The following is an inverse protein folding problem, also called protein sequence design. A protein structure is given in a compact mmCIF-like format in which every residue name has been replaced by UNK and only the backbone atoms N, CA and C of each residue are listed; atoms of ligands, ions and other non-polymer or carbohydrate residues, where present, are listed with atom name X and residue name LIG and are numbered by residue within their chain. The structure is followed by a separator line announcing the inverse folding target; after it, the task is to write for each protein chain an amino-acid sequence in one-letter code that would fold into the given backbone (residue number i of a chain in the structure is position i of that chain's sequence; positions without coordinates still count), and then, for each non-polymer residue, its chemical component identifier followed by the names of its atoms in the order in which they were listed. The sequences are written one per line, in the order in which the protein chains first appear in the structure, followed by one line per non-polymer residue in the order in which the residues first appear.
data_IF_629356443996
#
_entry.id   IF_629356443996
#
_cell.length_a   1.000
_cell.length_b   1.000
_cell.length_c   1.000
_cell.angle_alpha   90.00
_cell.angle_beta   90.00
_cell.angle_gamma   90.00
#
_symmetry.space_group_name_H-M   'P 1'
#
loop_
_entity.id
_entity.type
_entity.pdbx_description
1 polymer ?
#
# COMPACT_ATOMS: atom_id res chain seq x y z
N UNK A 1 -6.81 10.57 15.19
CA UNK A 1 -5.83 10.33 14.14
C UNK A 1 -4.64 10.37 15.02
N UNK A 2 -3.98 9.08 13.82
CA UNK A 2 -2.86 8.18 14.33
C UNK A 2 -1.61 8.96 14.36
N UNK A 3 -1.74 10.40 14.24
CA UNK A 3 -0.06 11.22 14.46
C UNK A 3 0.93 10.28 13.48
N UNK A 4 0.45 9.73 12.40
CA UNK A 4 1.61 9.60 11.44
C UNK A 4 2.37 10.93 10.68
N UNK A 5 3.68 10.51 10.45
CA UNK A 5 4.00 11.50 9.75
C UNK A 5 4.23 10.86 8.29
N UNK A 6 4.55 11.92 7.16
CA UNK A 6 4.29 11.49 5.81
C UNK A 6 5.29 12.23 5.50
N UNK A 7 6.29 11.62 4.17
CA UNK A 7 7.05 12.53 3.61
C UNK A 7 6.10 12.92 2.09
N UNK A 8 7.28 13.45 0.85
CA UNK A 8 6.95 13.98 -0.31
C UNK A 8 6.06 13.25 -0.95
N UNK A 9 4.90 12.88 -1.64
CA UNK A 9 4.06 12.21 -2.10
C UNK A 9 4.26 12.17 -3.48
N UNK A 10 5.22 11.25 -3.99
CA UNK A 10 5.65 11.10 -5.33
C UNK A 10 4.59 10.30 -6.38
N UNK A 11 4.21 10.76 -7.54
CA UNK A 11 3.80 10.33 -8.87
C UNK A 11 5.00 9.64 -9.77
N UNK A 12 4.34 8.45 -9.89
CA UNK A 12 5.27 6.91 -10.37
C UNK A 12 4.85 6.77 -12.15
N UNK A 13 5.33 7.48 -13.20
CA UNK A 13 4.63 6.99 -14.77
C UNK A 13 5.44 5.86 -14.91
N UNK A 14 4.38 4.58 -15.52
CA UNK A 14 4.42 3.70 -15.77
C UNK A 14 4.71 2.65 -14.84
N UNK A 15 4.36 2.67 -13.91
CA UNK A 15 4.19 2.37 -12.48
C UNK A 15 4.18 0.74 -12.22
N UNK A 16 5.06 -0.49 -11.62
CA UNK A 16 4.62 -1.61 -11.09
C UNK A 16 5.01 -1.77 -9.85
N UNK A 17 4.17 -2.35 -9.07
CA UNK A 17 4.32 -2.86 -7.33
C UNK A 17 5.74 -2.55 -6.80
N UNK A 18 6.56 -3.31 -7.82
CA UNK A 18 8.14 -3.60 -7.21
C UNK A 18 8.39 -2.13 -7.19
N UNK A 19 8.38 -1.41 -7.68
CA UNK A 19 8.31 0.01 -7.78
C UNK A 19 8.82 0.68 -6.13
N UNK A 20 7.75 0.45 -5.44
CA UNK A 20 7.86 0.85 -3.79
C UNK A 20 8.96 0.09 -3.44
N UNK A 21 9.62 -0.81 -3.48
CA UNK A 21 10.45 -1.45 -2.64
C UNK A 21 11.79 -0.45 -3.14
N UNK A 22 12.37 0.31 -4.30
CA UNK A 22 13.11 0.99 -4.51
C UNK A 22 12.84 2.40 -3.67
N UNK A 23 11.97 2.89 -3.89
CA UNK A 23 11.10 4.32 -2.94
C UNK A 23 11.18 4.04 -1.56
N UNK A 24 11.47 2.55 -0.90
CA UNK A 24 11.54 2.33 0.83
C UNK A 24 12.92 2.48 0.88
N UNK A 25 14.08 1.74 -0.34
CA UNK A 25 15.62 1.85 0.08
C UNK A 25 15.88 3.60 -0.11
N UNK A 26 15.28 4.01 -1.14
CA UNK A 26 15.80 5.41 -1.65
C UNK A 26 15.78 6.57 -0.37
N UNK A 27 14.29 6.25 0.31
CA UNK A 27 13.89 7.27 0.96
C UNK A 27 14.42 6.81 2.91
N UNK A 28 14.36 5.55 3.02
CA UNK A 28 14.19 4.99 3.88
C UNK A 28 13.17 5.09 4.81
N UNK A 29 11.95 5.11 4.31
CA UNK A 29 10.77 5.31 5.03
C UNK A 29 10.05 4.03 5.38
N UNK A 30 9.74 3.95 6.18
CA UNK A 30 9.54 2.87 7.55
C UNK A 30 7.97 1.88 7.02
N UNK A 31 7.42 2.83 6.12
CA UNK A 31 6.36 2.03 5.67
C UNK A 31 5.43 2.60 3.83
N UNK A 32 5.83 2.21 2.98
CA UNK A 32 5.62 2.32 1.91
C UNK A 32 4.12 2.18 1.36
N UNK A 33 3.00 2.69 0.73
CA UNK A 33 1.98 3.17 0.53
C UNK A 33 1.97 3.09 -0.69
N UNK A 34 1.71 2.36 -1.92
CA UNK A 34 1.33 2.54 -3.22
C UNK A 34 0.02 2.40 -3.89
N UNK A 35 -0.86 3.42 -4.02
CA UNK A 35 -1.74 3.65 -4.92
C UNK A 35 -1.68 3.26 -6.26
N UNK A 36 -2.14 2.06 -7.02
CA UNK A 36 -2.08 1.67 -8.28
C UNK A 36 -3.27 1.52 -8.58
N UNK A 37 -3.58 1.60 -10.21
CA UNK A 37 -4.47 1.40 -10.88
C UNK A 37 -4.49 -0.48 -11.28
N UNK A 38 -5.55 -0.75 -11.20
CA UNK A 38 -6.08 -2.25 -11.72
C UNK A 38 -6.00 -2.43 -13.17
N UNK A 39 -5.82 -3.46 -13.59
CA UNK A 39 -6.36 -3.95 -15.03
C UNK A 39 -7.79 -3.92 -15.20
N UNK A 40 -8.18 -3.34 -15.80
CA UNK A 40 -9.08 -2.97 -16.41
C UNK A 40 -10.28 -4.47 -16.37
N UNK A 41 -11.35 -3.97 -16.05
CA UNK A 41 -12.15 -5.01 -15.70
C UNK A 41 -13.16 -5.08 -17.29
N UNK A 42 -13.84 -6.11 -17.37
CA UNK A 42 -15.26 -5.79 -18.44
C UNK A 42 -16.26 -4.53 -17.84
N UNK A 43 -16.68 -4.66 -16.70
CA UNK A 43 -17.53 -3.69 -16.08
C UNK A 43 -16.82 -2.00 -15.66
N UNK A 44 -15.94 -2.11 -15.52
CA UNK A 44 -15.22 -1.13 -14.53
C UNK A 44 -13.83 -0.94 -14.84
N UNK A 45 -13.19 0.37 -15.06
CA UNK A 45 -11.87 0.76 -15.37
C UNK A 45 -11.26 1.72 -14.37
N UNK A 46 -12.43 1.99 -13.11
CA UNK A 46 -12.11 2.65 -11.90
C UNK A 46 -11.73 2.05 -11.02
N UNK A 47 -11.11 1.00 -10.75
CA UNK A 47 -10.71 -0.08 -9.64
C UNK A 47 -8.87 0.39 -8.75
N UNK A 48 -9.19 0.37 -7.96
CA UNK A 48 -7.37 0.60 -7.46
C UNK A 48 -7.20 -0.25 -6.46
N UNK A 49 -5.86 -0.45 -6.52
CA UNK A 49 -5.52 -1.15 -5.57
C UNK A 49 -4.39 -0.66 -4.13
N UNK A 50 -4.23 -0.69 -2.84
CA UNK A 50 -3.02 -0.63 -2.52
C UNK A 50 -2.53 -1.07 -1.72
N UNK A 51 -0.83 -1.40 -2.21
CA UNK A 51 -0.25 -2.52 -1.53
C UNK A 51 1.02 -1.29 -0.83
N UNK A 52 0.83 -2.23 -0.17
CA UNK A 52 1.50 -1.47 2.04
C UNK A 52 2.62 -2.56 2.41
N UNK A 53 3.67 -2.16 2.55
CA UNK A 53 4.50 -2.74 3.29
C UNK A 53 5.68 -1.90 4.30
N UNK A 54 5.88 -2.54 5.18
CA UNK A 54 7.04 -1.93 6.05
C UNK A 54 8.37 -2.53 5.49
N UNK A 55 9.33 -1.75 5.74
CA UNK A 55 10.63 -1.97 5.08
C UNK A 55 10.96 -2.56 4.59
N UNK A 56 10.37 -1.77 2.92
CA UNK A 56 10.31 -2.96 2.00
C UNK A 56 12.07 -2.68 1.26
N UNK A 57 12.41 -3.73 0.43
CA UNK A 57 13.67 -3.76 0.24
C UNK A 57 13.59 -4.55 -1.53
N UNK A 58 14.26 -4.32 -2.17
CA UNK A 58 14.81 -4.82 -3.53
C UNK A 58 14.38 -6.06 -3.22
N UNK A 59 13.85 -7.30 -4.25
CA UNK A 59 13.74 -8.56 -4.55
C UNK A 59 12.96 -8.79 -2.84
N UNK A 60 12.64 -8.31 -1.97
CA UNK A 60 11.18 -8.12 -1.07
C UNK A 60 10.37 -9.23 -1.89
N UNK A 61 10.49 -10.70 -1.07
CA UNK A 61 8.86 -11.44 -1.18
C UNK A 61 7.49 -10.40 -1.40
N UNK A 62 6.53 -11.29 -2.63
CA UNK A 62 5.33 -10.45 -2.11
C UNK A 62 4.34 -10.50 -1.38
N UNK A 63 4.57 -12.26 -1.00
CA UNK A 63 4.14 -12.38 0.72
C UNK A 63 3.95 -11.61 1.71
N UNK A 64 5.03 -10.40 1.69
CA UNK A 64 5.66 -9.23 2.61
C UNK A 64 4.91 -8.11 2.53
N UNK A 65 3.81 -8.07 1.42
CA UNK A 65 3.19 -6.89 1.07
C UNK A 65 2.10 -7.42 1.57
N UNK A 66 0.45 -6.13 1.81
CA UNK A 66 -0.71 -6.31 2.26
C UNK A 66 -0.88 -5.67 1.54
N UNK A 67 -2.47 -6.06 1.04
CA UNK A 67 -3.00 -5.28 -0.18
C UNK A 67 -4.56 -5.48 0.21
N UNK A 68 -4.88 -3.85 -0.68
CA UNK A 68 -6.22 -3.47 -0.09
C UNK A 68 -6.61 -3.52 -1.73
N UNK A 69 -7.76 -4.26 -1.94
CA UNK A 69 -8.04 -4.30 -3.86
C UNK A 69 -9.39 -3.43 -3.86
N UNK A 70 -10.29 -3.29 -4.97
CA UNK A 70 -11.20 -3.23 -5.13
C UNK A 70 -11.56 -1.77 -4.84
N UNK A 71 -11.20 -0.96 -4.80
CA UNK A 71 -11.40 0.68 -4.10
C UNK A 71 -11.97 1.14 -5.52
N UNK A 72 -13.19 1.28 -5.75
CA UNK A 72 -13.77 2.15 -6.61
C UNK A 72 -15.17 2.45 -5.91
N UNK A 73 -16.08 2.89 -6.56
CA UNK A 73 -17.75 3.10 -6.00
C UNK A 73 -18.69 2.15 -6.00
N UNK A 74 -18.17 0.87 -6.53
CA UNK A 74 -19.16 -0.16 -6.36
C UNK A 74 -18.22 -1.48 -5.43
N UNK A 75 -16.96 -1.13 -5.20
CA UNK A 75 -16.51 -1.73 -4.21
C UNK A 75 -16.49 -1.06 -2.91
N UNK A 76 -14.98 -1.46 -2.38
CA UNK A 76 -14.94 -0.37 -0.81
C UNK A 76 -14.74 1.29 -1.62
N UNK A 77 -15.71 2.22 -0.89
CA UNK A 77 -15.48 3.71 -1.30
C UNK A 77 -13.71 3.90 -1.12
N UNK A 78 -13.41 5.29 -1.15
CA UNK A 78 -12.24 5.88 -1.20
C UNK A 78 -11.76 6.24 -0.13
N UNK A 79 -12.99 6.80 1.21
CA UNK A 79 -12.96 7.29 2.08
C UNK A 79 -13.07 6.51 3.37
N UNK A 80 -13.69 5.31 2.73
CA UNK A 80 -13.74 4.35 4.16
C UNK A 80 -12.07 3.19 3.81
N UNK A 81 -11.65 3.34 2.79
CA UNK A 81 -10.10 2.34 2.14
C UNK A 81 -9.37 3.54 2.16
N UNK A 82 -9.54 4.81 2.66
CA UNK A 82 -8.49 5.71 3.29
C UNK A 82 -8.03 5.61 4.77
N UNK A 83 -9.37 5.42 5.99
CA UNK A 83 -9.34 5.46 6.91
C UNK A 83 -8.82 4.16 7.35
N UNK A 84 -9.30 3.15 6.55
CA UNK A 84 -8.62 1.18 6.51
C UNK A 84 -7.00 1.21 6.53
N UNK A 85 -6.79 1.59 5.24
CA UNK A 85 -5.03 2.00 4.99
C UNK A 85 -4.87 2.84 5.88
N UNK A 86 -4.98 3.77 6.97
CA UNK A 86 -4.14 4.71 7.97
C UNK A 86 -4.41 3.62 9.26
N UNK A 87 -5.23 2.64 9.38
CA UNK A 87 -5.21 1.71 10.37
C UNK A 87 -3.98 0.54 10.29
N UNK A 88 -4.35 0.23 8.95
CA UNK A 88 -3.56 -0.96 8.45
C UNK A 88 -1.66 -0.31 8.88
N UNK A 89 -1.61 0.60 8.55
CA UNK A 89 -0.08 1.47 8.36
C UNK A 89 0.09 1.61 9.61
N UNK A 90 -1.15 1.85 10.64
CA UNK A 90 -0.42 2.14 11.97
C UNK A 90 -0.43 0.61 13.00
N UNK A 91 -1.19 -0.06 12.83
CA UNK A 91 -0.37 -1.71 13.11
C UNK A 91 0.72 -2.39 12.41
N UNK A 92 1.32 -1.97 10.95
CA UNK A 92 2.19 -2.09 10.83
C UNK A 92 3.20 -1.45 11.68
N UNK A 93 3.32 -0.11 11.38
CA UNK A 93 4.56 0.50 12.48
C UNK A 93 4.58 -0.30 13.85
N UNK A 94 3.64 -0.24 14.28
CA UNK A 94 3.53 -0.94 16.14
C UNK A 94 3.97 -2.42 15.74
N UNK A 95 3.72 -3.25 14.80
CA UNK A 95 4.81 -4.68 15.00
C UNK A 95 5.63 -4.95 14.07
N UNK A 96 5.99 -3.88 13.56
CA UNK A 96 7.11 -3.72 12.68
C UNK A 96 7.01 -4.96 11.63
N UNK A 97 5.67 -5.36 11.10
CA UNK A 97 5.37 -6.08 10.12
C UNK A 97 4.81 -5.93 9.20
N UNK A 98 4.67 -6.65 7.92
CA UNK A 98 3.68 -6.30 7.05
C UNK A 98 3.30 -7.87 6.20
N UNK A 99 2.46 -7.61 5.22
CA UNK A 99 1.80 -9.22 4.78
C UNK A 99 1.63 -10.52 5.72
N UNK A 100 1.98 -11.44 5.25
CA UNK A 100 1.75 -12.51 6.05
C UNK A 100 2.46 -12.18 7.94
N UNK A 101 3.10 -11.83 7.78
CA UNK A 101 4.06 -11.38 8.94
C UNK A 101 3.12 -10.60 9.78
N UNK A 102 2.25 -9.92 9.76
CA UNK A 102 1.32 -9.26 9.97
C UNK A 102 -0.24 -9.78 10.24
N UNK A 103 -0.65 -10.85 9.61
CA UNK A 103 -1.50 -11.13 9.78
C UNK A 103 -1.27 -12.07 10.93
N UNK A 104 0.00 -12.66 11.06
CA UNK A 104 -0.20 -13.55 12.36
C UNK A 104 -0.30 -13.10 14.11
N UNK A 105 -0.13 -11.76 13.65
CA UNK A 105 -0.32 -10.86 14.42
C UNK A 105 -1.28 -10.32 14.96
#
# INVERSE_FOLDING_TARGET
MFGLDFGEVVFIKHCRVPAMDQIGEATGADVVCLLIGERPGLVTAESMSAYIAYKPTIGMPEARRTVVSNIHRQGTPAVEAGAYIAEIIKRMLDNKASGLDLKEK
#
